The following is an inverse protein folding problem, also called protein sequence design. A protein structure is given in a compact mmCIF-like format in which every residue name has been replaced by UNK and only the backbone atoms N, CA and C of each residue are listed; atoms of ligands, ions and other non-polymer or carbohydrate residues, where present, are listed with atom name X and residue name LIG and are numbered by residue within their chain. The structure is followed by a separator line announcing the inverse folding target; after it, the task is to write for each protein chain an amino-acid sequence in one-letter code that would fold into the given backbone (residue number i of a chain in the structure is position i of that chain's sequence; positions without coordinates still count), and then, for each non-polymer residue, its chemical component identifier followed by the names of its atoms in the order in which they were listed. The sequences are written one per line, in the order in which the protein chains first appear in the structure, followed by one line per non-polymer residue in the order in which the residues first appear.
data_IF_015009760121
#
_entry.id   IF_015009760121
#
_cell.length_a   1.000
_cell.length_b   1.000
_cell.length_c   1.000
_cell.angle_alpha   90.00
_cell.angle_beta   90.00
_cell.angle_gamma   90.00
#
_symmetry.space_group_name_H-M   'P 1'
#
loop_
_entity.id
_entity.type
_entity.pdbx_description
1 polymer ?
#
# COMPACT_ATOMS: atom_id res chain seq x y z
N UNK A 1 -0.53 2.88 -14.31
CA UNK A 1 -0.44 1.58 -14.39
C UNK A 1 -1.71 1.07 -13.88
N UNK A 2 -2.33 0.38 -14.17
CA UNK A 2 -3.78 0.08 -13.84
C UNK A 2 -3.41 -1.61 -13.99
N UNK A 3 -2.91 -2.19 -12.99
CA UNK A 3 -2.98 -4.53 -12.63
C UNK A 3 -3.54 -4.06 -11.39
N UNK A 4 -4.91 -4.40 -10.94
CA UNK A 4 -5.30 -4.90 -9.99
C UNK A 4 -4.85 -6.19 -10.03
N UNK A 5 -4.57 -7.35 -8.87
CA UNK A 5 -4.18 -8.44 -8.95
C UNK A 5 -5.72 -9.02 -8.82
N UNK A 6 -5.91 -10.29 -9.84
CA UNK A 6 -7.18 -11.05 -9.86
C UNK A 6 -7.16 -12.19 -9.03
N UNK A 7 -7.61 -12.15 -7.81
CA UNK A 7 -7.72 -12.90 -6.55
C UNK A 7 -8.74 -13.91 -7.28
N UNK A 8 -9.55 -13.63 -8.06
CA UNK A 8 -10.36 -15.44 -8.84
C UNK A 8 -10.03 -15.78 -9.63
N UNK A 9 -9.19 -15.55 -10.59
CA UNK A 9 -8.61 -16.21 -11.96
C UNK A 9 -7.02 -16.75 -11.35
N UNK A 10 -6.17 -16.29 -10.62
CA UNK A 10 -4.64 -16.24 -10.56
C UNK A 10 -4.52 -16.33 -8.97
N UNK A 11 -3.38 -17.43 -8.31
CA UNK A 11 -3.03 -17.87 -7.43
C UNK A 11 -1.86 -16.85 -7.27
N UNK A 12 -1.22 -15.66 -6.51
CA UNK A 12 -0.06 -14.90 -6.34
C UNK A 12 0.54 -15.56 -5.32
N UNK A 13 2.30 -15.80 -5.82
CA UNK A 13 3.24 -16.45 -4.78
C UNK A 13 3.72 -14.99 -3.68
N UNK A 14 4.11 -15.25 -2.91
CA UNK A 14 4.34 -14.70 -1.80
C UNK A 14 5.26 -13.56 -2.46
N UNK A 15 6.15 -13.95 -3.32
CA UNK A 15 7.59 -12.76 -4.02
C UNK A 15 6.48 -12.17 -5.05
N UNK A 16 5.64 -12.48 -5.70
CA UNK A 16 4.98 -11.42 -6.58
C UNK A 16 4.23 -10.34 -5.64
N UNK A 17 3.88 -10.63 -4.28
CA UNK A 17 3.33 -9.75 -3.71
C UNK A 17 4.12 -8.87 -2.58
N UNK A 18 5.04 -9.12 -2.01
CA UNK A 18 6.37 -8.48 -1.86
C UNK A 18 6.54 -7.40 -2.65
N UNK A 19 6.96 -7.62 -4.28
CA UNK A 19 7.60 -6.95 -5.44
C UNK A 19 6.64 -6.04 -5.04
N UNK A 20 5.33 -6.12 -5.24
CA UNK A 20 4.30 -5.34 -5.71
C UNK A 20 4.42 -4.16 -3.94
N UNK A 21 4.13 -4.50 -2.83
CA UNK A 21 4.36 -4.10 -1.62
C UNK A 21 5.94 -3.07 -2.12
N UNK A 22 6.82 -4.03 -2.20
CA UNK A 22 8.21 -2.84 -2.44
C UNK A 22 7.77 -1.62 -3.99
N UNK A 23 7.05 -2.32 -5.01
CA UNK A 23 6.80 -0.92 -5.46
C UNK A 23 6.20 -0.02 -4.45
N UNK A 24 5.27 0.08 -3.74
CA UNK A 24 4.88 0.94 -3.39
C UNK A 24 5.68 1.70 -2.47
N UNK A 25 6.28 0.90 -1.85
CA UNK A 25 7.30 1.82 -0.70
C UNK A 25 8.75 2.34 -1.73
N UNK A 26 8.95 1.92 -2.98
CA UNK A 26 9.51 2.91 -4.01
C UNK A 26 8.84 4.22 -4.20
N UNK A 27 8.23 3.97 -4.20
CA UNK A 27 7.02 5.88 -4.13
C UNK A 27 7.11 6.46 -2.79
N UNK A 28 6.94 5.96 -2.01
CA UNK A 28 6.98 5.79 -0.59
C UNK A 28 8.40 7.21 -0.37
N UNK A 29 9.60 6.30 -0.62
CA UNK A 29 11.45 6.87 -0.63
C UNK A 29 11.29 7.93 -1.82
N UNK A 30 10.63 7.97 -2.78
CA UNK A 30 10.81 9.35 -3.59
C UNK A 30 9.84 10.25 -3.33
N UNK A 31 8.92 10.02 -2.08
CA UNK A 31 8.02 11.62 -1.93
C UNK A 31 8.90 11.59 -0.49
N UNK A 32 9.33 10.83 0.49
CA UNK A 32 10.24 11.49 1.58
C UNK A 32 11.55 12.37 0.88
N UNK A 33 11.79 11.78 -0.65
CA UNK A 33 13.05 12.91 -1.20
C UNK A 33 12.68 14.11 -1.22
N UNK A 34 11.40 14.06 -2.01
CA UNK A 34 10.35 15.60 -2.29
C UNK A 34 10.36 15.96 -1.47
N UNK A 35 9.85 15.43 -0.23
CA UNK A 35 9.24 16.13 1.28
C UNK A 35 10.89 16.95 2.07
N UNK A 36 11.91 16.27 1.89
CA UNK A 36 13.48 16.74 2.60
C UNK A 36 13.88 17.72 1.19
N UNK A 37 13.60 17.58 -0.36
CA UNK A 37 14.24 18.64 -1.32
C UNK A 37 13.60 19.82 -1.55
N UNK A 38 12.02 19.49 -1.62
CA UNK A 38 10.78 20.30 -2.04
C UNK A 38 9.81 21.27 -1.71
N UNK A 39 10.14 20.14 -0.35
CA UNK A 39 8.73 21.02 0.97
C UNK A 39 7.50 19.67 0.71
N UNK A 40 6.72 20.04 1.70
CA UNK A 40 5.58 18.56 1.63
C UNK A 40 4.55 19.14 1.01
N UNK A 41 4.31 19.65 -0.01
CA UNK A 41 3.34 20.11 -0.58
C UNK A 41 3.75 19.35 -2.26
N UNK A 42 4.90 19.22 -2.37
CA UNK A 42 5.70 18.50 -3.58
C UNK A 42 5.28 17.15 -3.06
N UNK A 43 5.89 16.23 -2.45
CA UNK A 43 6.21 14.82 -1.64
C UNK A 43 4.08 14.89 -1.67
N UNK A 44 3.14 15.60 -1.08
CA UNK A 44 1.55 14.77 -1.07
C UNK A 44 1.20 14.88 -2.72
N UNK A 45 1.45 16.07 -3.36
CA UNK A 45 1.11 15.85 -4.96
C UNK A 45 1.34 14.66 -5.62
N UNK A 46 2.73 14.12 -5.07
CA UNK A 46 3.63 12.60 -6.06
C UNK A 46 2.73 11.67 -5.38
N UNK A 47 2.68 11.55 -4.10
CA UNK A 47 1.81 10.62 -3.08
C UNK A 47 0.68 10.16 -3.58
N UNK A 48 0.40 11.45 -3.67
CA UNK A 48 -1.34 11.28 -3.56
C UNK A 48 -2.35 10.48 -4.78
N UNK A 49 -1.64 10.45 -5.52
CA UNK A 49 -2.18 8.96 -6.87
C UNK A 49 -1.60 7.75 -6.45
N UNK A 50 -0.91 7.50 -5.70
CA UNK A 50 -0.27 6.41 -5.26
C UNK A 50 -1.47 5.83 -4.38
N UNK A 51 -1.33 6.81 -3.32
CA UNK A 51 -2.43 6.41 -2.01
C UNK A 51 -3.95 5.95 -2.76
N UNK A 52 -4.53 6.75 -3.63
CA UNK A 52 -5.75 6.39 -4.92
C UNK A 52 -5.58 5.17 -5.14
N UNK A 53 -4.54 4.75 -5.75
CA UNK A 53 -4.43 3.26 -6.31
C UNK A 53 -4.01 2.27 -4.97
N UNK A 54 -3.75 1.83 -3.88
CA UNK A 54 -3.67 1.86 -3.12
C UNK A 54 -5.57 1.25 -2.35
N UNK A 55 -6.00 2.72 -1.91
CA UNK A 55 -7.17 2.73 -1.52
C UNK A 55 -8.64 2.14 -2.62
N UNK A 56 -8.62 2.24 -3.55
CA UNK A 56 -9.09 1.83 -4.93
C UNK A 56 -8.85 -0.09 -4.53
N UNK A 57 -7.57 0.05 -5.01
CA UNK A 57 -7.29 -2.15 -4.25
C UNK A 57 -7.24 -2.32 -3.35
N UNK A 58 -7.89 -1.65 -1.84
CA UNK A 58 -8.28 -1.99 -0.64
C UNK A 58 -10.14 -2.22 -1.11
N UNK A 59 -10.34 -0.93 -1.31
CA UNK A 59 -11.68 -1.47 -1.58
C UNK A 59 -12.44 -2.62 -2.63
N UNK A 60 -11.88 -3.41 -3.46
CA UNK A 60 -11.77 -3.86 -4.87
C UNK A 60 -11.91 -5.51 -3.83
N UNK A 61 -10.97 -5.06 -3.43
CA UNK A 61 -10.23 -6.84 -2.31
C UNK A 61 -11.60 -6.92 -0.88
N UNK A 62 -11.92 -5.69 -0.31
CA UNK A 62 -12.77 -5.84 0.84
C UNK A 62 -13.81 -5.98 0.25
N UNK A 63 -14.22 -6.47 -1.14
CA UNK A 63 -16.22 -7.35 -1.66
C UNK A 63 -15.79 -8.59 -0.94
N UNK A 64 -16.99 -9.08 -0.50
CA UNK A 64 -17.50 -10.24 -0.07
C UNK A 64 -16.87 -11.70 -0.29
N UNK A 65 -16.82 -11.92 -1.77
CA UNK A 65 -16.29 -12.89 -2.91
C UNK A 65 -15.03 -12.73 -3.25
N UNK A 66 -14.47 -11.80 -2.94
CA UNK A 66 -12.63 -11.59 -2.71
C UNK A 66 -12.36 -12.15 -1.59
N UNK A 67 -12.82 -11.47 -0.46
CA UNK A 67 -12.49 -11.62 1.00
C UNK A 67 -12.53 -13.19 1.17
N UNK A 68 -13.59 -14.30 0.53
CA UNK A 68 -13.32 -15.79 0.55
C UNK A 68 -12.50 -16.32 -0.15
N UNK A 69 -11.39 -15.94 -1.16
CA UNK A 69 -10.48 -15.81 -2.03
C UNK A 69 -9.06 -15.47 -1.03
N UNK A 70 -9.27 -14.52 -0.92
CA UNK A 70 -8.13 -13.69 0.10
C UNK A 70 -8.18 -14.51 1.48
N UNK A 71 -8.90 -15.02 2.32
CA UNK A 71 -8.43 -15.82 3.16
C UNK A 71 -8.00 -17.36 3.40
N UNK A 72 -8.34 -18.01 2.52
CA UNK A 72 -7.90 -19.15 2.15
C UNK A 72 -6.24 -19.50 1.66
N UNK A 73 -5.60 -17.96 1.52
CA UNK A 73 -4.03 -17.81 0.86
C UNK A 73 -3.47 -16.56 1.71
N UNK A 74 -2.41 -17.45 2.59
CA UNK A 74 -1.83 -16.65 3.66
C UNK A 74 -1.33 -15.87 3.84
N UNK A 75 -0.25 -15.60 2.37
CA UNK A 75 0.52 -14.40 1.59
C UNK A 75 -0.78 -13.31 1.16
N UNK A 76 -2.35 -13.94 0.49
CA UNK A 76 -2.74 -12.85 0.15
C UNK A 76 -3.38 -11.96 1.00
N UNK A 77 -3.87 -13.00 1.96
CA UNK A 77 -4.36 -12.15 3.63
C UNK A 77 -3.52 -11.39 4.17
N UNK A 78 -2.31 -11.00 3.91
CA UNK A 78 -1.15 -10.42 4.44
C UNK A 78 -0.79 -9.36 3.54
N UNK A 79 -0.94 -9.36 2.57
CA UNK A 79 -0.96 -8.40 1.56
C UNK A 79 -2.26 -7.33 1.46
N UNK A 80 -3.88 -8.17 1.64
CA UNK A 80 -4.61 -7.73 1.95
C UNK A 80 -4.46 -6.67 3.53
N UNK A 81 -4.07 -7.30 4.03
CA UNK A 81 -3.65 -6.77 6.12
C UNK A 81 -3.21 -5.13 5.70
N UNK A 82 -1.87 -5.83 4.87
CA UNK A 82 -0.93 -4.46 4.54
C UNK A 82 -1.83 -3.49 4.07
N UNK A 83 -2.77 -3.42 2.82
CA UNK A 83 -3.70 -2.31 2.56
C UNK A 83 -4.78 -1.63 2.90
N UNK A 84 -5.47 -2.62 4.11
CA UNK A 84 -6.21 -2.30 4.71
C UNK A 84 -6.03 -1.16 6.13
N UNK A 85 -4.19 -1.48 6.58
CA UNK A 85 -3.52 -0.58 7.29
C UNK A 85 -3.09 0.82 6.79
N UNK A 86 -2.41 0.27 5.59
CA UNK A 86 -2.26 1.84 5.00
C UNK A 86 -4.19 2.72 4.72
N UNK A 87 -4.86 2.36 4.14
CA UNK A 87 -5.94 2.80 3.67
C UNK A 87 -6.76 3.42 4.88
N UNK A 88 -7.00 2.83 6.07
CA UNK A 88 -7.45 2.71 6.98
C UNK A 88 -7.24 3.53 8.46
N UNK A 89 -5.66 3.25 8.56
CA UNK A 89 -5.36 4.13 9.84
C UNK A 89 -4.32 4.88 9.90
N UNK A 90 -4.43 5.52 8.43
CA UNK A 90 -3.74 7.02 8.52
C UNK A 90 -4.71 7.78 8.27
N UNK A 91 -4.62 9.12 8.93
CA UNK A 91 -5.61 10.04 9.99
C UNK A 91 -5.71 10.41 8.22
N UNK A 92 -6.78 10.45 8.21
CA UNK A 92 -7.78 10.86 6.87
C UNK A 92 -6.98 11.38 5.39
N UNK A 93 -7.17 12.37 4.35
CA UNK A 93 -6.46 12.64 3.48
C UNK A 93 -5.59 12.66 3.89
N UNK A 94 -3.98 12.69 2.70
CA UNK A 94 -2.65 13.01 2.59
C UNK A 94 -2.66 14.46 2.50
N UNK A 95 -2.08 15.37 3.25
CA UNK A 95 -1.84 16.67 3.79
C UNK A 95 -0.57 16.79 3.51
N UNK A 96 0.07 18.11 3.76
CA UNK A 96 1.42 18.45 4.19
C UNK A 96 1.70 18.30 5.67
N UNK A 97 0.33 18.20 6.41
CA UNK A 97 0.51 18.31 7.99
C UNK A 97 0.83 16.70 8.45
N UNK A 98 0.40 15.85 7.50
CA UNK A 98 0.64 14.21 8.02
C UNK A 98 1.30 13.25 7.23
N UNK A 99 2.18 14.20 5.77
CA UNK A 99 2.61 13.27 5.22
C UNK A 99 3.96 12.21 5.62
N UNK A 100 4.86 13.28 6.80
CA UNK A 100 5.65 12.32 7.06
C UNK A 100 5.35 11.07 7.87
N UNK A 101 3.96 11.10 8.78
CA UNK A 101 3.59 9.90 9.59
C UNK A 101 3.12 8.90 8.25
N UNK A 102 2.42 9.40 7.05
CA UNK A 102 1.94 8.58 6.47
C UNK A 102 3.04 7.96 5.30
N UNK A 103 4.49 8.63 5.07
CA UNK A 103 5.15 7.41 4.20
C UNK A 103 6.35 6.48 5.85
N UNK A 104 6.19 6.77 6.65
CA UNK A 104 6.28 5.86 8.19
C UNK A 104 5.47 4.90 7.86
N UNK A 105 3.93 5.01 8.18
CA UNK A 105 2.85 4.59 8.44
C UNK A 105 2.79 3.11 7.13
N UNK A 106 3.02 3.49 6.38
CA UNK A 106 3.36 2.73 4.71
C UNK A 106 4.52 1.33 5.35
N UNK A 107 5.88 2.02 5.23
CA UNK A 107 6.68 1.32 5.60
C UNK A 107 6.57 0.04 7.35
N UNK A 108 5.99 0.93 8.40
CA UNK A 108 6.05 0.13 9.54
C UNK A 108 4.77 -1.01 9.07
N UNK A 109 4.09 -0.93 8.54
CA UNK A 109 3.00 -1.75 8.46
C UNK A 109 3.40 -2.74 7.34
N UNK A 110 4.57 -2.45 6.36
CA UNK A 110 4.86 -3.36 5.39
C UNK A 110 6.00 -4.23 6.35
N UNK A 111 6.54 -4.14 6.63
CA UNK A 111 7.30 -4.84 7.72
C UNK A 111 6.55 -5.85 8.84
N UNK A 112 5.31 -5.51 9.09
CA UNK A 112 4.76 -6.13 10.26
C UNK A 112 4.10 -7.44 9.18
N UNK A 113 3.58 -6.88 8.21
CA UNK A 113 3.09 -8.42 7.23
C UNK A 113 3.78 -8.79 5.83
N UNK A 114 5.00 -8.53 5.96
CA UNK A 114 6.29 -9.18 5.01
C UNK A 114 7.70 -8.35 5.97
N UNK A 115 7.80 -9.08 6.43
CA UNK A 115 9.01 -9.04 7.67
C UNK A 115 10.67 -9.23 6.78
N UNK A 116 10.46 -9.78 5.90
CA UNK A 116 11.58 -9.46 4.62
C UNK A 116 11.92 -8.46 3.88
N UNK A 117 10.88 -7.23 3.97
CA UNK A 117 11.46 -6.29 3.47
C UNK A 117 12.16 -5.72 4.61
N UNK A 118 12.92 -5.03 3.96
CA UNK A 118 14.44 -4.43 4.23
C UNK A 118 14.35 -2.44 4.69
#
# INVERSE_FOLDING_TARGET
MNAFLDFINFEYTREELVERVQEYLTYSVEADKLLNGKGPRSAVKYIRPIRQQIDNEFSNYARENMQKMIRKNKDADSYYGWLKEVSTNTIGPVTSKNIDSYLDDMNDYARRYFPEIK
#
